data_IF_142917719321
#
_entry.id   IF_142917719321
#
_cell.length_a   1.000
_cell.length_b   1.000
_cell.length_c   1.000
_cell.angle_alpha   90.00
_cell.angle_beta   90.00
_cell.angle_gamma   90.00
#
_symmetry.space_group_name_H-M   'P 1'
#
loop_
_entity.id
_entity.type
_entity.pdbx_description
1 polymer ?
#
# COMPACT_ATOMS: atom_id res chain seq x y z
N UNK A 1 -6.68 15.44 -24.05
CA UNK A 1 -7.10 15.12 -22.70
C UNK A 1 -8.06 15.44 -21.85
N UNK A 2 -9.24 14.36 -21.52
CA UNK A 2 -10.13 15.01 -20.35
C UNK A 2 -9.44 15.80 -19.75
N UNK A 3 -10.01 16.96 -19.14
CA UNK A 3 -9.38 17.20 -17.63
C UNK A 3 -9.57 16.49 -16.46
N UNK A 4 -8.76 16.11 -16.03
CA UNK A 4 -8.06 15.22 -14.73
C UNK A 4 -9.31 15.13 -13.75
N UNK A 5 -9.59 16.09 -13.57
CA UNK A 5 -10.36 16.54 -11.93
C UNK A 5 -11.57 17.20 -12.32
N UNK A 6 -12.63 17.21 -11.79
CA UNK A 6 -13.99 18.05 -11.72
C UNK A 6 -13.53 19.00 -10.29
N UNK A 7 -13.82 20.20 -10.25
CA UNK A 7 -13.49 20.53 -8.73
C UNK A 7 -14.74 21.93 -8.69
N UNK A 8 -15.26 22.11 -7.44
CA UNK A 8 -15.77 23.15 -7.07
C UNK A 8 -15.17 23.75 -5.81
N UNK A 9 -15.00 24.98 -5.38
CA UNK A 9 -14.48 25.48 -4.46
C UNK A 9 -15.34 26.54 -3.60
N UNK A 10 -15.37 26.00 -2.28
CA UNK A 10 -15.96 26.36 -1.64
C UNK A 10 -15.66 27.06 -0.72
N UNK A 11 -16.29 28.21 0.03
CA UNK A 11 -15.75 29.26 1.12
C UNK A 11 -14.69 28.70 1.93
N UNK A 12 -14.22 30.16 2.66
CA UNK A 12 -12.89 28.70 3.59
C UNK A 12 -12.07 28.25 3.04
N UNK A 13 -11.45 28.34 2.19
CA UNK A 13 -10.16 27.38 0.88
C UNK A 13 -10.69 25.83 1.25
N UNK A 14 -12.13 25.54 1.59
CA UNK A 14 -12.48 24.07 1.21
C UNK A 14 -13.02 23.99 -0.32
N UNK A 15 -13.25 22.78 -0.61
CA UNK A 15 -12.69 22.32 -2.61
C UNK A 15 -13.51 20.75 -2.44
N UNK A 16 -14.53 20.98 -3.49
CA UNK A 16 -14.91 19.52 -3.90
C UNK A 16 -14.38 18.90 -4.91
N UNK A 17 -14.29 17.97 -5.26
CA UNK A 17 -12.86 17.59 -6.79
C UNK A 17 -13.75 16.25 -6.76
N UNK A 18 -13.71 15.66 -8.34
CA UNK A 18 -13.69 13.96 -8.31
C UNK A 18 -12.55 13.71 -9.57
N UNK A 19 -12.06 12.62 -9.22
CA UNK A 19 -10.85 12.38 -10.36
C UNK A 19 -11.21 11.55 -11.39
N UNK A 20 -11.11 11.73 -12.58
CA UNK A 20 -11.11 10.54 -14.10
C UNK A 20 -10.66 9.88 -13.66
N UNK A 21 -10.31 8.70 -13.37
CA UNK A 21 -9.44 7.71 -12.84
C UNK A 21 -10.19 6.15 -12.95
N UNK A 22 -10.40 5.06 -14.13
CA UNK A 22 -10.73 4.25 -14.22
C UNK A 22 -10.47 3.16 -13.07
N UNK A 23 -8.69 3.17 -12.80
CA UNK A 23 -8.17 2.27 -11.83
C UNK A 23 -9.25 2.63 -10.12
N UNK A 24 -9.11 3.96 -9.92
CA UNK A 24 -9.93 4.25 -8.31
C UNK A 24 -11.02 3.81 -8.56
N UNK A 25 -12.40 3.76 -9.61
CA UNK A 25 -13.09 3.39 -9.60
C UNK A 25 -13.35 1.80 -9.53
N UNK A 26 -12.37 1.30 -10.06
CA UNK A 26 -11.79 -0.31 -9.95
C UNK A 26 -12.04 -0.11 -8.67
N UNK A 27 -10.79 -0.25 -7.75
CA UNK A 27 -10.57 0.12 -6.55
C UNK A 27 -12.23 -0.02 -5.54
N UNK A 28 -12.70 0.79 -6.17
CA UNK A 28 -14.14 1.42 -5.07
C UNK A 28 -14.77 0.15 -5.58
N UNK A 29 -14.85 -0.35 -6.53
CA UNK A 29 -15.87 -1.78 -6.63
C UNK A 29 -15.34 -2.86 -6.08
N UNK A 30 -14.23 -3.04 -5.66
CA UNK A 30 -13.48 -4.02 -5.10
C UNK A 30 -13.63 -3.67 -3.77
N UNK A 31 -13.66 -2.61 -3.12
CA UNK A 31 -13.38 -2.10 -1.66
C UNK A 31 -15.02 -2.57 -1.30
N UNK A 32 -16.20 -1.87 -1.70
CA UNK A 32 -17.22 -1.76 -1.89
C UNK A 32 -17.93 -0.47 -0.89
N UNK A 33 -19.37 -0.59 -1.08
CA UNK A 33 -19.60 0.55 -0.27
C UNK A 33 -18.92 1.30 1.01
N UNK A 34 -19.59 0.00 1.94
CA UNK A 34 -18.74 0.18 3.64
C UNK A 34 -17.51 0.69 3.36
N UNK A 35 -16.28 0.34 2.71
CA UNK A 35 -14.96 0.88 2.67
C UNK A 35 -15.07 2.16 1.91
N UNK A 36 -15.42 2.30 1.00
CA UNK A 36 -15.54 3.48 0.25
C UNK A 36 -15.73 4.71 0.89
N UNK A 37 -17.10 4.71 1.63
CA UNK A 37 -17.85 6.09 2.20
C UNK A 37 -16.99 6.21 3.60
N UNK A 38 -16.07 5.28 4.14
CA UNK A 38 -15.11 5.72 5.38
C UNK A 38 -14.52 6.24 4.78
N UNK A 39 -13.47 5.98 3.39
CA UNK A 39 -12.66 6.82 2.81
C UNK A 39 -12.80 8.10 2.53
N UNK A 40 -14.10 8.11 2.02
CA UNK A 40 -14.50 9.46 1.78
C UNK A 40 -14.71 10.13 2.68
N UNK A 41 -15.35 9.28 3.92
CA UNK A 41 -15.37 10.96 5.27
C UNK A 41 -14.17 11.01 5.64
N UNK A 42 -13.05 10.16 5.84
CA UNK A 42 -11.92 10.85 6.08
C UNK A 42 -11.76 11.66 5.35
N UNK A 43 -11.36 11.94 3.84
CA UNK A 43 -11.05 12.61 3.37
C UNK A 43 -11.94 14.22 2.92
N UNK A 44 -13.65 14.05 3.52
CA UNK A 44 -14.22 15.12 3.97
C UNK A 44 -13.68 15.75 5.32
N UNK A 45 -13.37 14.98 6.41
CA UNK A 45 -13.10 15.26 7.40
C UNK A 45 -11.37 16.31 7.41
N UNK A 46 -10.70 15.94 6.30
CA UNK A 46 -9.41 16.27 6.32
C UNK A 46 -10.09 17.66 5.06
N UNK A 47 -11.35 17.71 4.37
CA UNK A 47 -11.12 19.02 3.56
C UNK A 47 -11.94 20.09 3.81
N UNK A 48 -12.87 19.70 4.69
CA UNK A 48 -14.10 20.42 5.04
C UNK A 48 -13.61 20.88 6.61
N UNK A 49 -12.90 20.10 7.64
CA UNK A 49 -12.93 20.62 8.77
C UNK A 49 -11.33 20.56 9.09
N UNK A 50 -10.48 19.70 8.86
CA UNK A 50 -9.37 20.31 9.19
C UNK A 50 -8.60 20.94 8.45
N UNK A 51 -9.02 21.60 7.48
CA UNK A 51 -8.09 22.64 6.30
C UNK A 51 -8.35 23.88 6.98
N UNK A 52 -9.94 24.00 6.47
CA UNK A 52 -10.85 25.24 7.25
C UNK A 52 -10.15 25.66 8.87
N UNK A 53 -10.03 25.09 9.50
CA UNK A 53 -9.94 24.39 11.17
C UNK A 53 -8.55 25.33 11.15
N UNK A 54 -7.66 24.79 10.45
CA UNK A 54 -5.87 24.86 10.36
C UNK A 54 -6.23 26.51 10.00
N UNK A 55 -6.99 26.87 8.84
CA UNK A 55 -6.12 28.54 7.93
C UNK A 55 -7.23 29.11 8.70
N UNK A 56 -8.40 28.90 9.68
CA UNK A 56 -8.97 29.80 10.90
C UNK A 56 -8.29 30.28 11.96
N UNK A 57 -7.31 28.93 12.50
CA UNK A 57 -6.58 29.43 13.86
C UNK A 57 -5.30 29.96 13.55
N UNK A 58 -4.45 29.52 12.33
CA UNK A 58 -3.39 30.06 11.88
C UNK A 58 -3.54 31.08 11.37
N UNK A 59 -4.70 31.47 11.12
CA UNK A 59 -4.78 33.23 10.21
C UNK A 59 -4.01 34.08 11.34
N UNK A 60 -4.27 34.20 12.67
CA UNK A 60 -3.19 35.14 13.49
C UNK A 60 -1.90 34.67 13.53
N UNK A 61 -1.14 33.62 13.64
CA UNK A 61 -0.30 33.12 13.40
C UNK A 61 0.77 34.53 12.79
N UNK A 62 1.61 35.03 13.31
CA UNK A 62 2.59 35.99 13.05
C UNK A 62 4.36 35.26 12.61
N UNK A 63 4.46 34.15 12.78
CA UNK A 63 5.84 33.22 12.76
C UNK A 63 5.29 31.90 12.38
N UNK A 64 5.64 31.49 10.79
CA UNK A 64 5.73 30.09 10.45
C UNK A 64 5.49 29.23 11.63
N UNK A 65 4.47 27.99 11.38
CA UNK A 65 4.39 26.51 12.50
C UNK A 65 4.93 26.00 11.54
N UNK A 66 6.14 25.12 12.59
CA UNK A 66 6.78 23.71 12.41
C UNK A 66 5.78 22.74 11.81
N UNK A 67 5.87 22.19 10.30
CA UNK A 67 7.09 21.72 9.71
C UNK A 67 7.26 22.60 8.50
N UNK A 68 6.57 23.59 8.82
CA UNK A 68 6.52 24.98 7.65
C UNK A 68 7.83 25.83 8.46
N UNK A 69 8.63 26.39 7.49
CA UNK A 69 9.51 27.19 7.72
C UNK A 69 9.39 28.68 7.58
N UNK A 70 8.81 28.97 6.36
CA UNK A 70 8.76 29.75 5.32
C UNK A 70 7.35 30.83 5.27
N UNK A 71 6.34 30.22 4.87
CA UNK A 71 5.20 30.34 4.77
C UNK A 71 4.31 30.72 5.69
N UNK A 72 3.91 31.51 6.22
CA UNK A 72 2.23 31.57 7.13
C UNK A 72 1.33 30.98 6.70
N UNK A 73 0.05 30.15 7.56
CA UNK A 73 -0.65 29.57 7.44
C UNK A 73 -1.41 30.61 6.28
N UNK A 74 -1.78 31.77 7.16
CA UNK A 74 -2.39 32.44 5.92
C UNK A 74 -2.24 32.70 4.32
N UNK A 75 -0.78 32.81 4.04
CA UNK A 75 -1.06 33.39 2.78
C UNK A 75 -1.04 31.31 2.02
N UNK A 76 -1.40 29.90 2.89
CA UNK A 76 -0.54 29.27 1.82
C UNK A 76 -2.22 28.88 1.44
N UNK A 77 -2.22 28.23 0.29
CA UNK A 77 -3.32 27.60 -0.52
C UNK A 77 -4.19 26.60 0.31
N UNK A 78 -5.37 26.01 0.00
CA UNK A 78 -5.35 24.85 0.12
C UNK A 78 -5.14 23.38 0.57
N UNK A 79 -4.27 23.28 -1.02
CA UNK A 79 -3.53 22.69 -1.23
C UNK A 79 -2.08 22.51 -0.60
N UNK A 80 -1.49 23.40 -0.26
CA UNK A 80 -0.73 23.59 0.86
C UNK A 80 -0.16 23.46 1.98
N UNK A 81 -1.64 23.42 2.92
CA UNK A 81 -1.85 23.60 3.98
C UNK A 81 -2.35 22.47 4.11
N UNK A 82 -3.29 21.00 3.02
CA UNK A 82 -2.86 19.82 2.71
C UNK A 82 -1.57 18.97 3.15
N UNK A 83 -0.98 19.15 2.06
CA UNK A 83 0.01 18.45 1.65
C UNK A 83 1.45 18.95 3.08
N UNK A 84 1.42 20.25 3.51
CA UNK A 84 2.49 20.30 4.62
C UNK A 84 1.79 20.08 6.01
N UNK A 85 0.69 19.81 6.50
CA UNK A 85 0.10 19.75 7.54
C UNK A 85 -0.64 19.12 7.90
N UNK A 86 -1.39 18.83 6.97
CA UNK A 86 -2.55 17.80 6.90
C UNK A 86 -2.23 16.22 6.99
N UNK A 87 -1.26 16.18 5.60
CA UNK A 87 -0.40 14.74 5.60
C UNK A 87 0.05 13.95 6.60
N UNK A 88 0.68 14.74 8.05
CA UNK A 88 1.22 14.48 8.79
C UNK A 88 0.40 14.21 9.51
N UNK A 89 -0.91 14.79 10.28
CA UNK A 89 -2.23 14.39 10.93
C UNK A 89 -2.64 13.19 10.03
N UNK A 90 -2.51 12.88 8.88
CA UNK A 90 -3.32 11.33 7.84
C UNK A 90 -2.55 10.60 8.92
N UNK A 91 -1.21 10.51 8.17
CA UNK A 91 -0.40 9.53 8.23
C UNK A 91 0.03 9.17 10.07
N UNK A 92 -0.42 10.28 11.02
CA UNK A 92 -0.64 9.55 12.89
C UNK A 92 -1.74 8.98 13.07
N UNK A 93 -2.73 9.21 11.91
CA UNK A 93 -3.78 8.30 11.72
C UNK A 93 -3.99 7.05 11.17
N UNK A 94 -3.33 6.93 10.40
CA UNK A 94 -2.92 5.96 9.49
C UNK A 94 -1.69 4.83 10.26
N UNK A 95 -0.80 5.62 11.12
CA UNK A 95 0.27 5.03 12.02
C UNK A 95 -0.39 4.35 13.52
N UNK A 96 -1.56 4.91 13.43
CA UNK A 96 -2.26 4.63 14.41
C UNK A 96 -3.33 2.94 14.16
N UNK A 97 -3.28 3.24 12.98
CA UNK A 97 -4.60 2.05 12.24
C UNK A 97 -3.22 0.90 12.16
N UNK A 98 -2.07 1.11 11.48
CA UNK A 98 -1.36 -0.19 11.37
C UNK A 98 -1.06 -0.46 12.42
N UNK A 99 -0.45 0.37 13.80
CA UNK A 99 -0.03 -0.32 15.13
C UNK A 99 -1.44 -1.38 15.82
N UNK A 100 -2.75 -0.53 15.58
CA UNK A 100 -4.03 -1.70 16.24
C UNK A 100 -3.98 -3.16 15.28
N UNK A 101 -3.74 -2.70 13.65
CA UNK A 101 -3.97 -4.10 13.26
C UNK A 101 -2.60 -4.92 13.69
N UNK A 102 -1.32 -4.35 13.86
CA UNK A 102 -0.41 -5.03 14.27
C UNK A 102 -0.59 -5.91 15.97
N UNK A 103 -1.19 -5.13 16.91
CA UNK A 103 -1.80 -5.28 18.18
C UNK A 103 -2.61 -6.64 18.55
N UNK A 104 -3.47 -6.48 17.11
CA UNK A 104 -4.22 -7.87 17.43
C UNK A 104 -4.39 -8.91 16.62
N UNK A 105 -3.22 -8.55 16.06
CA UNK A 105 -2.70 -9.93 15.17
C UNK A 105 -1.75 -10.61 16.17
N UNK A 106 -0.83 -9.51 17.10
CA UNK A 106 -0.33 -10.36 18.12
C UNK A 106 -0.05 -11.85 18.51
N UNK A 107 -1.52 -11.78 18.99
CA UNK A 107 -2.05 -13.61 19.62
C UNK A 107 -2.03 -14.68 18.41
N UNK A 108 -2.61 -14.63 17.28
CA UNK A 108 -2.13 -14.97 16.20
C UNK A 108 -0.51 -15.70 16.05
N UNK A 109 0.22 -14.72 15.90
CA UNK A 109 1.42 -14.35 15.29
C UNK A 109 1.99 -15.45 16.64
N UNK A 110 1.80 -15.03 17.75
CA UNK A 110 2.78 -16.23 19.32
C UNK A 110 1.82 -17.20 18.80
N UNK A 111 0.71 -17.69 18.46
CA UNK A 111 0.18 -19.01 18.37
C UNK A 111 0.95 -19.86 17.14
N UNK A 112 1.02 -19.45 16.37
CA UNK A 112 1.88 -19.92 14.82
C UNK A 112 3.33 -19.89 15.34
N UNK A 113 3.70 -18.92 15.86
CA UNK A 113 5.02 -19.12 16.17
C UNK A 113 5.44 -20.33 17.16
N UNK A 114 4.80 -20.57 18.07
CA UNK A 114 4.79 -21.41 19.13
C UNK A 114 4.41 -22.90 18.44
N UNK A 115 4.03 -23.01 17.74
CA UNK A 115 3.62 -24.15 16.37
C UNK A 115 4.49 -24.32 15.41
N UNK A 116 5.19 -23.41 15.10
CA UNK A 116 6.72 -23.71 14.01
C UNK A 116 7.59 -24.15 14.80
N UNK A 117 8.25 -23.59 16.06
CA UNK A 117 9.35 -24.39 16.99
C UNK A 117 8.74 -25.82 17.54
N UNK A 118 7.68 -26.00 17.63
CA UNK A 118 7.14 -27.48 17.87
C UNK A 118 7.80 -28.58 16.51
N UNK A 119 7.41 -27.54 15.31
CA UNK A 119 7.86 -28.74 14.20
C UNK A 119 8.95 -28.89 14.22
N UNK A 120 10.40 -28.10 14.58
CA UNK A 120 11.55 -28.06 14.11
C UNK A 120 11.61 -29.34 15.61
N UNK A 121 11.44 -29.02 17.26
CA UNK A 121 11.89 -30.49 17.66
C UNK A 121 11.20 -31.63 16.81
N UNK A 122 10.79 -31.85 16.31
CA UNK A 122 10.19 -32.98 15.62
C UNK A 122 10.93 -34.10 14.86
N UNK A 123 11.56 -33.09 13.99
CA UNK A 123 12.62 -34.00 13.20
C UNK A 123 12.13 -34.22 11.58
N UNK A 124 12.03 -33.81 10.58
CA UNK A 124 11.78 -34.26 10.03
C UNK A 124 12.07 -36.15 8.87
N UNK A 125 11.38 -36.72 9.34
CA UNK A 125 11.53 -38.06 9.07
C UNK A 125 11.76 -38.42 7.60
N UNK A 126 12.89 -39.21 7.15
CA UNK A 126 12.79 -39.32 5.76
C UNK A 126 12.55 -40.66 5.80
N UNK A 127 11.39 -40.93 5.18
CA UNK A 127 10.75 -41.34 4.23
C UNK A 127 10.74 -41.67 2.43
N UNK A 128 10.64 -42.50 1.60
CA UNK A 128 10.31 -42.99 0.36
C UNK A 128 9.52 -41.53 0.17
N UNK A 129 9.81 -40.78 -0.42
CA UNK A 129 9.04 -39.66 -0.80
C UNK A 129 7.40 -39.99 -2.45
N UNK A 130 6.58 -39.98 -2.47
CA UNK A 130 6.34 -40.00 -3.36
C UNK A 130 6.39 -38.79 -4.60
N UNK A 131 5.96 -38.18 -5.48
CA UNK A 131 5.88 -37.61 -6.46
C UNK A 131 5.62 -36.01 -5.77
N UNK A 132 4.32 -36.39 -5.33
CA UNK A 132 3.42 -35.14 -4.34
C UNK A 132 3.85 -34.48 -3.40
N UNK A 133 5.15 -35.30 -2.83
CA UNK A 133 6.00 -35.08 -1.33
C UNK A 133 6.93 -34.61 -1.43
N UNK A 134 7.66 -34.54 -2.84
CA UNK A 134 9.24 -34.00 -3.69
C UNK A 134 9.28 -32.88 -3.56
N UNK A 135 9.55 -31.88 -2.20
CA UNK A 135 10.18 -30.51 -2.29
C UNK A 135 11.97 -30.47 -2.88
N UNK A 136 12.34 -29.29 -3.02
CA UNK A 136 13.42 -28.77 -3.23
C UNK A 136 14.08 -29.22 -1.65
N UNK A 137 15.19 -29.98 -2.11
CA UNK A 137 16.16 -30.62 -1.14
C UNK A 137 16.73 -29.53 -0.36
N UNK A 138 16.37 -29.64 1.15
CA UNK A 138 16.32 -28.66 2.83
C UNK A 138 18.09 -28.23 2.32
N UNK A 139 18.85 -28.70 2.02
CA UNK A 139 20.05 -28.20 1.88
C UNK A 139 20.68 -27.00 0.85
N UNK A 140 19.81 -27.52 -0.57
CA UNK A 140 19.98 -26.42 -1.60
C UNK A 140 19.38 -25.35 -1.15
N UNK A 141 18.32 -25.11 -0.20
CA UNK A 141 17.71 -23.90 -0.01
C UNK A 141 18.29 -23.43 1.37
N UNK A 142 18.83 -24.22 1.98
CA UNK A 142 19.75 -23.51 3.29
C UNK A 142 20.85 -22.71 2.70
N UNK A 143 21.65 -23.44 1.04
CA UNK A 143 22.71 -23.04 0.96
C UNK A 143 22.46 -21.99 -0.31
N UNK A 144 21.28 -21.75 -0.91
CA UNK A 144 20.56 -20.50 -1.20
C UNK A 144 20.60 -19.71 -0.40
N UNK A 145 19.85 -19.87 0.75
CA UNK A 145 19.33 -18.88 1.50
C UNK A 145 21.11 -17.83 2.36
N UNK A 146 21.91 -19.21 2.76
CA UNK A 146 23.19 -18.72 2.93
C UNK A 146 23.97 -17.71 1.87
N UNK A 147 23.70 -18.43 0.55
CA UNK A 147 24.47 -17.42 -0.66
C UNK A 147 23.80 -16.21 -0.68
N UNK A 148 22.50 -15.93 -0.28
CA UNK A 148 22.05 -14.79 -0.47
C UNK A 148 22.21 -14.04 0.82
N UNK A 149 22.27 -14.18 1.82
CA UNK A 149 22.76 -13.44 3.56
C UNK A 149 24.44 -13.04 3.16
N UNK A 150 25.04 -13.73 3.00
CA UNK A 150 26.31 -13.56 2.29
C UNK A 150 26.68 -12.32 1.15
N UNK A 151 25.75 -12.38 0.08
CA UNK A 151 25.82 -11.35 -0.77
C UNK A 151 24.68 -10.14 -0.22
N UNK A 152 24.58 -9.95 0.51
CA UNK A 152 23.72 -9.11 1.09
C UNK A 152 24.54 -8.48 2.11
N UNK A 153 25.48 -8.70 2.60
CA UNK A 153 26.54 -8.65 3.20
C UNK A 153 27.94 -8.06 2.78
N UNK A 154 28.36 -8.95 1.61
CA UNK A 154 29.64 -8.41 0.50
C UNK A 154 29.53 -7.19 -0.07
N UNK A 155 28.12 -6.92 -0.82
CA UNK A 155 27.89 -6.39 -2.08
C UNK A 155 27.35 -4.64 -1.17
N UNK A 156 28.34 -3.76 -1.71
CA UNK A 156 27.81 -2.39 -1.10
C UNK A 156 26.69 -1.59 -2.05
N UNK A 157 26.03 -1.03 -0.80
CA UNK A 157 24.23 -0.39 -1.69
C UNK A 157 23.22 -1.29 -1.81
N UNK A 158 23.25 -2.42 -1.64
CA UNK A 158 22.09 -3.38 -1.78
C UNK A 158 21.28 -3.08 -0.22
N UNK A 159 21.94 -2.76 0.78
CA UNK A 159 20.98 -2.81 2.14
C UNK A 159 21.08 -1.21 2.68
N UNK A 160 21.12 -0.23 1.34
CA UNK A 160 20.81 1.42 2.04
C UNK A 160 22.36 1.57 1.48
N UNK A 161 22.95 3.17 2.17
CA UNK A 161 24.20 3.27 1.99
C UNK A 161 25.10 3.03 2.79
N UNK A 162 25.25 2.23 3.47
CA UNK A 162 25.97 1.66 4.43
C UNK A 162 27.56 1.17 3.37
N UNK A 163 28.63 1.86 3.59
CA UNK A 163 30.17 1.49 3.57
C UNK A 163 30.46 0.14 3.99
N UNK A 164 30.29 0.17 5.81
CA UNK A 164 31.00 -0.61 6.17
C UNK A 164 30.19 -2.06 6.60
N UNK A 165 31.38 -2.98 6.28
CA UNK A 165 30.81 -4.50 6.17
C UNK A 165 30.48 -5.36 7.23
N UNK A 166 30.60 -4.51 9.01
CA UNK A 166 29.74 -5.04 9.93
C UNK A 166 28.40 -4.80 10.10
N UNK A 167 28.05 -3.66 9.60
CA UNK A 167 26.36 -3.04 9.67
C UNK A 167 26.07 -4.11 8.66
N UNK A 168 26.38 -4.04 7.61
CA UNK A 168 25.54 -4.89 5.87
C UNK A 168 25.40 -6.45 6.70
N UNK A 169 26.60 -7.20 7.50
CA UNK A 169 26.75 -8.00 8.17
C UNK A 169 25.37 -7.80 8.96
N UNK A 170 25.48 -7.40 10.10
CA UNK A 170 24.07 -6.95 11.32
C UNK A 170 22.98 -7.04 10.49
N UNK A 171 22.92 -6.14 9.54
CA UNK A 171 21.22 -5.73 8.22
C UNK A 171 20.70 -7.27 8.42
N UNK A 172 21.55 -8.30 7.56
CA UNK A 172 21.67 -9.34 7.15
C UNK A 172 21.14 -10.09 7.87
N UNK A 173 21.56 -10.11 8.33
CA UNK A 173 21.61 -11.35 10.50
C UNK A 173 19.98 -10.83 10.39
N UNK A 174 19.36 -9.42 10.86
CA UNK A 174 18.39 -9.11 11.28
C UNK A 174 17.22 -9.46 10.10
N UNK A 175 17.71 -9.18 9.12
CA UNK A 175 16.62 -10.02 7.83
C UNK A 175 16.18 -11.70 7.75
N UNK A 176 17.89 -12.38 8.51
CA UNK A 176 16.99 -13.62 8.22
C UNK A 176 16.57 -14.17 9.66
N UNK A 177 16.57 -13.34 10.93
CA UNK A 177 16.29 -13.60 12.26
C UNK A 177 14.49 -13.24 12.01
N UNK A 178 13.88 -11.86 11.18
CA UNK A 178 13.21 -11.57 11.72
C UNK A 178 12.07 -12.48 10.16
N UNK A 179 12.78 -12.60 9.36
CA UNK A 179 11.99 -13.03 8.00
C UNK A 179 12.14 -14.69 8.27
N UNK A 180 12.96 -15.34 9.19
CA UNK A 180 12.59 -16.86 9.66
C UNK A 180 11.00 -17.09 10.80
N UNK A 181 11.20 -15.99 11.87
CA UNK A 181 9.84 -15.65 12.21
C UNK A 181 8.82 -15.92 11.65
N UNK A 182 8.55 -14.80 11.11
CA UNK A 182 7.56 -14.16 9.96
C UNK A 182 6.98 -14.71 9.09
N UNK A 183 7.90 -15.62 7.88
CA UNK A 183 7.59 -16.55 7.47
C UNK A 183 7.01 -17.52 7.70
N UNK A 184 7.16 -18.17 8.61
CA UNK A 184 6.44 -19.25 9.77
C UNK A 184 5.08 -19.09 10.10
N UNK A 185 4.92 -17.30 10.47
CA UNK A 185 3.36 -17.12 10.84
C UNK A 185 2.99 -16.87 9.42
N UNK A 186 3.26 -16.56 8.61
CA UNK A 186 2.30 -15.87 7.37
C UNK A 186 1.69 -17.47 6.77
N UNK A 187 2.99 -18.22 6.41
CA UNK A 187 2.46 -19.54 5.68
C UNK A 187 1.78 -20.74 6.25
N UNK A 188 1.46 -20.00 7.53
CA UNK A 188 0.23 -20.69 8.89
C UNK A 188 -0.93 -20.11 8.72
N UNK A 189 -1.07 -18.73 8.68
CA UNK A 189 -2.19 -18.01 8.96
C UNK A 189 -3.00 -17.70 7.31
N UNK A 190 -2.16 -18.05 6.69
CA UNK A 190 -2.55 -18.31 4.96
C UNK A 190 -3.18 -19.52 4.97
N UNK A 191 -2.48 -20.51 5.25
CA UNK A 191 -3.15 -21.97 4.86
C UNK A 191 -4.50 -22.10 6.13
N UNK A 192 -4.54 -21.17 7.30
CA UNK A 192 -5.71 -21.34 7.68
C UNK A 192 -6.85 -20.79 7.55
N UNK A 193 -6.67 -19.11 7.11
CA UNK A 193 -7.58 -18.28 6.99
C UNK A 193 -7.45 -17.58 5.53
N UNK A 194 -6.43 -17.82 4.99
CA UNK A 194 -6.06 -16.71 3.76
C UNK A 194 -5.49 -15.96 3.97
N UNK A 195 -5.34 -15.43 2.56
CA UNK A 195 -4.40 -14.07 2.43
C UNK A 195 -5.03 -12.64 2.92
N UNK A 196 -5.83 -12.31 2.76
CA UNK A 196 -6.36 -11.47 2.87
C UNK A 196 -6.78 -11.41 4.26
N UNK A 197 -6.44 -12.74 5.34
CA UNK A 197 -6.19 -12.46 6.83
C UNK A 197 -4.80 -12.35 7.68
N UNK A 198 -3.60 -12.13 6.29
CA UNK A 198 -2.32 -12.55 6.76
C UNK A 198 -2.11 -10.87 7.39
N UNK A 199 -1.59 -10.70 8.39
CA UNK A 199 -0.74 -9.50 9.33
C UNK A 199 0.38 -9.29 8.85
N UNK A 200 0.70 -8.94 6.88
CA UNK A 200 1.93 -8.77 6.27
C UNK A 200 2.26 -7.16 6.94
N UNK A 201 1.44 -6.44 6.63
CA UNK A 201 1.65 -4.95 7.41
C UNK A 201 2.14 -4.75 8.40
N UNK A 202 1.65 -5.70 9.47
CA UNK A 202 1.80 -5.71 11.14
C UNK A 202 3.42 -6.46 10.90
N UNK A 203 3.49 -7.36 10.84
CA UNK A 203 4.65 -8.03 10.66
C UNK A 203 5.92 -7.29 9.95
N UNK A 204 5.94 -6.72 9.05
CA UNK A 204 6.78 -5.55 8.50
C UNK A 204 6.93 -4.15 9.71
N UNK A 205 5.80 -3.81 10.18
CA UNK A 205 5.92 -2.36 11.48
C UNK A 205 6.81 -3.22 12.25
N UNK A 206 6.41 -4.44 12.87
CA UNK A 206 7.82 -5.13 14.01
C UNK A 206 9.19 -4.85 13.39
N UNK A 207 8.90 -5.39 12.55
CA UNK A 207 10.66 -5.83 11.84
C UNK A 207 11.02 -4.07 11.90
N UNK A 208 10.07 -2.92 11.00
CA UNK A 208 11.12 -1.88 11.18
C UNK A 208 11.37 -1.41 12.63
N UNK A 209 10.17 -1.32 14.00
CA UNK A 209 10.60 -0.88 14.84
C UNK A 209 11.56 -1.61 15.61
N UNK A 210 11.36 -3.23 15.82
CA UNK A 210 12.53 -3.84 15.95
C UNK A 210 14.04 -3.62 15.40
N UNK A 211 14.63 -3.02 14.25
CA UNK A 211 15.44 -2.74 13.51
C UNK A 211 15.74 -1.95 14.00
N UNK A 212 14.98 -0.25 13.63
CA UNK A 212 14.96 0.62 13.95
C UNK A 212 15.84 1.26 15.31
N UNK A 213 15.21 0.06 16.57
CA UNK A 213 15.46 0.21 17.61
C UNK A 213 17.09 -0.12 18.05
N UNK A 214 17.01 -1.19 17.27
CA UNK A 214 18.63 -1.91 17.31
C UNK A 214 19.67 -1.09 17.13
N UNK A 215 18.93 0.08 16.06
CA UNK A 215 20.12 1.18 15.04
C UNK A 215 20.26 2.33 15.94
N UNK A 216 19.06 2.47 16.49
CA UNK A 216 18.93 4.09 17.55
C UNK A 216 20.00 3.57 18.60
N UNK A 217 20.29 2.37 19.50
CA UNK A 217 20.83 1.74 20.62
C UNK A 217 22.55 1.90 19.63
N UNK A 218 22.67 1.37 18.35
CA UNK A 218 24.30 1.86 17.96
C UNK A 218 24.16 3.12 17.52
N UNK A 219 23.33 4.30 17.25
CA UNK A 219 23.65 5.72 16.98
C UNK A 219 23.43 5.80 15.61
N UNK A 220 23.09 4.50 14.78
CA UNK A 220 22.72 5.14 13.67
C UNK A 220 21.77 5.79 13.03
N UNK A 221 21.43 6.55 12.90
CA UNK A 221 19.96 7.47 13.10
C UNK A 221 19.66 8.43 12.02
N UNK A 222 21.45 8.19 11.60
CA UNK A 222 21.25 9.12 9.92
C UNK A 222 20.58 8.37 8.81
N UNK A 223 20.51 9.05 8.13
CA UNK A 223 19.97 9.04 6.54
C UNK A 223 20.39 7.47 5.78
N UNK A 224 21.40 7.22 6.17
CA UNK A 224 21.78 5.46 5.69
C UNK A 224 21.24 4.34 7.09
N UNK A 225 21.30 4.62 8.19
CA UNK A 225 20.44 3.85 9.09
C UNK A 225 19.15 3.65 8.81
N UNK A 226 19.05 4.62 8.78
CA UNK A 226 17.38 4.77 8.20
C UNK A 226 16.56 4.44 7.01
N UNK A 227 17.11 4.25 5.87
CA UNK A 227 17.21 3.20 4.61
C UNK A 227 17.64 1.73 4.71
N UNK A 228 18.51 1.88 5.10
CA UNK A 228 19.14 0.50 5.68
C UNK A 228 17.66 -0.22 6.48
N UNK A 229 17.10 0.41 7.07
CA UNK A 229 16.07 -0.25 8.27
C UNK A 229 14.82 -0.29 7.20
N UNK A 230 14.75 0.56 6.59
CA UNK A 230 13.59 0.62 5.59
C UNK A 230 13.93 -0.75 4.71
N UNK A 231 14.91 -1.27 4.20
CA UNK A 231 15.12 -2.18 3.48
C UNK A 231 14.97 -3.59 3.92
N UNK A 232 15.61 -3.96 5.57
CA UNK A 232 15.60 -4.79 5.91
C UNK A 232 13.81 -5.21 6.55
N UNK A 233 12.86 -3.84 6.86
CA UNK A 233 11.43 -4.12 6.86
C UNK A 233 10.89 -4.51 5.39
N UNK A 234 11.76 -4.14 4.33
CA UNK A 234 11.10 -4.23 2.68
C UNK A 234 11.26 -6.23 2.34
N UNK A 235 12.46 -6.53 2.80
CA UNK A 235 12.85 -7.84 2.33
C UNK A 235 12.08 -8.48 3.41
N UNK A 236 11.70 -8.28 4.38
CA UNK A 236 10.88 -9.32 5.29
C UNK A 236 9.64 -9.34 4.92
N UNK A 237 8.99 -8.40 4.75
CA UNK A 237 7.87 -8.12 4.35
C UNK A 237 7.60 -8.76 2.93
N UNK A 238 8.48 -8.72 2.21
CA UNK A 238 8.37 -9.68 0.54
C UNK A 238 8.16 -10.64 0.73
N UNK A 239 9.41 -10.92 1.95
CA UNK A 239 9.29 -12.78 2.55
C UNK A 239 8.12 -13.26 3.05
N UNK A 240 7.78 -12.72 3.56
CA UNK A 240 6.58 -12.89 4.41
C UNK A 240 5.28 -13.25 3.79
N UNK A 241 5.10 -12.32 2.43
CA UNK A 241 4.31 -11.88 1.55
C UNK A 241 4.43 -13.26 0.51
N UNK A 242 5.58 -13.74 -0.10
CA UNK A 242 5.81 -14.56 -1.22
C UNK A 242 5.68 -16.11 -0.31
N UNK A 243 5.94 -16.02 0.85
CA UNK A 243 5.81 -17.25 2.38
C UNK A 243 4.18 -17.57 2.03
N UNK A 244 3.41 -16.87 2.25
CA UNK A 244 1.72 -17.06 1.83
C UNK A 244 1.33 -17.08 0.90
N UNK A 245 1.57 -16.70 -0.23
CA UNK A 245 1.51 -16.88 -1.66
C UNK A 245 1.90 -18.51 -1.97
N UNK A 246 3.27 -18.69 -1.85
CA UNK A 246 3.87 -20.18 -1.75
C UNK A 246 2.76 -21.22 -1.30
N UNK A 247 2.25 -20.54 -0.34
CA UNK A 247 1.67 -21.80 0.86
C UNK A 247 0.14 -22.19 0.06
N UNK A 248 -0.26 -21.04 -0.46
CA UNK A 248 -1.48 -21.53 -1.22
C UNK A 248 -1.46 -21.74 -2.83
N UNK A 249 -0.69 -21.78 -3.29
CA UNK A 249 0.15 -22.46 -4.79
C UNK A 249 0.40 -23.36 -4.26
N UNK A 250 1.26 -23.81 -3.33
CA UNK A 250 1.21 -25.40 -2.88
C UNK A 250 -0.03 -26.11 -2.81
N UNK A 251 -0.73 -25.38 -2.10
CA UNK A 251 -2.10 -26.09 -1.72
C UNK A 251 -2.59 -26.45 -2.55
N UNK A 252 -3.19 -25.64 -3.98
CA UNK A 252 -4.08 -25.95 -5.10
C UNK A 252 -3.01 -26.65 -5.74
N UNK A 253 -1.58 -26.81 -6.11
CA UNK A 253 -0.41 -27.65 -6.22
C UNK A 253 -1.08 -29.62 -5.69
N UNK A 254 -1.48 -29.30 -4.60
CA UNK A 254 -1.60 -30.29 -3.48
C UNK A 254 -3.05 -31.42 -4.36
N UNK A 255 -3.77 -30.29 -4.38
CA UNK A 255 -5.39 -30.92 -4.76
C UNK A 255 -5.19 -31.23 -5.93
N UNK A 256 -4.11 -30.79 -7.04
CA UNK A 256 -3.93 -30.74 -8.77
C UNK A 256 -3.00 -32.04 -8.30
N UNK A 257 -2.48 -32.59 -7.54
CA UNK A 257 -1.28 -33.58 -7.95
C UNK A 257 -0.15 -33.17 -8.52
N UNK A 258 -0.10 -31.64 -8.18
CA UNK A 258 1.49 -31.53 -8.45
C UNK A 258 2.58 -31.61 -8.34
N UNK A 259 3.50 -31.80 -8.94
CA UNK A 259 5.35 -31.89 -8.05
C UNK A 259 5.29 -30.66 -7.19
N UNK A 260 5.82 -30.49 -6.00
CA UNK A 260 6.00 -29.45 -5.14
C UNK A 260 7.50 -28.61 -5.37
N UNK A 261 8.25 -29.64 -5.56
CA UNK A 261 10.05 -28.85 -6.24
C UNK A 261 9.43 -28.06 -7.48
N UNK A 262 8.68 -28.60 -8.72
CA UNK A 262 8.49 -27.74 -9.80
C UNK A 262 7.62 -26.08 -9.71
N UNK A 263 6.79 -26.70 -8.69
CA UNK A 263 6.10 -25.11 -8.57
C UNK A 263 7.07 -24.37 -8.09
N UNK A 264 7.90 -24.29 -6.91
CA UNK A 264 9.13 -24.14 -6.42
C UNK A 264 9.71 -23.16 -7.33
N UNK A 265 10.42 -23.85 -8.12
CA UNK A 265 10.83 -23.26 -8.89
C UNK A 265 10.35 -22.42 -10.18
N UNK A 266 9.51 -22.58 -10.22
CA UNK A 266 8.08 -21.92 -11.54
C UNK A 266 8.13 -20.38 -10.13
N UNK A 267 8.09 -20.39 -8.92
CA UNK A 267 7.62 -19.81 -8.27
C UNK A 267 8.63 -18.75 -7.91
N UNK A 268 10.57 -18.94 -7.84
CA UNK A 268 11.29 -18.72 -8.04
C UNK A 268 11.58 -17.98 -9.26
N UNK A 269 11.55 -18.34 -10.29
CA UNK A 269 11.33 -17.72 -11.75
C UNK A 269 10.12 -16.47 -11.72
N UNK A 270 9.11 -16.51 -11.21
CA UNK A 270 7.95 -15.63 -11.52
C UNK A 270 8.12 -14.49 -10.31
N UNK A 271 9.01 -14.57 -9.11
CA UNK A 271 9.49 -13.80 -8.26
C UNK A 271 10.55 -12.70 -9.17
N UNK A 272 12.16 -13.16 -9.68
CA UNK A 272 12.70 -12.81 -9.84
C UNK A 272 12.35 -11.98 -11.29
N UNK A 273 11.36 -12.31 -11.80
CA UNK A 273 11.10 -11.51 -13.48
C UNK A 273 10.03 -10.48 -12.77
N UNK A 274 8.82 -10.70 -11.76
CA UNK A 274 8.44 -9.71 -11.67
C UNK A 274 9.13 -8.29 -10.86
N UNK A 275 9.58 -8.78 -9.92
CA UNK A 275 10.58 -8.34 -9.07
C UNK A 275 11.67 -6.90 -9.76
N UNK A 276 12.26 -7.36 -11.15
CA UNK A 276 12.79 -6.98 -12.09
C UNK A 276 11.50 -5.59 -12.95
N UNK A 277 10.69 -6.29 -13.47
CA UNK A 277 9.44 -4.98 -13.91
C UNK A 277 9.30 -4.71 -12.71
N UNK A 278 8.63 -5.30 -11.56
CA UNK A 278 8.09 -3.49 -10.68
C UNK A 278 9.08 -2.53 -9.97
N UNK A 279 10.37 -2.91 -10.00
CA UNK A 279 11.40 -2.35 -9.73
C UNK A 279 11.53 -1.04 -11.09
N UNK A 280 11.56 -1.36 -11.93
CA UNK A 280 11.31 -0.40 -13.41
C UNK A 280 10.70 0.55 -13.66
N UNK A 281 9.57 -0.40 -13.32
CA UNK A 281 8.02 0.76 -13.45
C UNK A 281 7.94 2.00 -12.22
N UNK A 282 8.38 1.25 -11.16
CA UNK A 282 8.19 2.13 -10.02
C UNK A 282 9.32 3.28 -9.95
N UNK A 283 10.70 3.07 -10.29
CA UNK A 283 11.99 4.34 -10.59
C UNK A 283 11.52 4.80 -12.05
N UNK A 284 10.62 4.20 -12.85
CA UNK A 284 10.22 5.12 -14.28
C UNK A 284 9.31 6.32 -13.51
N UNK A 285 8.11 5.74 -13.04
CA UNK A 285 6.94 6.78 -12.16
C UNK A 285 7.96 7.41 -11.33
N UNK A 286 8.85 7.50 -10.59
CA UNK A 286 9.37 8.59 -9.63
C UNK A 286 9.90 9.18 -10.44
N UNK A 287 10.86 9.35 -11.71
CA UNK A 287 11.44 9.97 -12.07
C UNK A 287 10.64 11.18 -13.51
N UNK A 288 9.68 10.26 -13.56
CA UNK A 288 8.49 10.60 -14.75
C UNK A 288 8.31 11.94 -14.32
N UNK A 289 6.94 11.27 -13.29
CA UNK A 289 6.17 12.60 -12.50
C UNK A 289 6.95 13.50 -11.97
N UNK A 290 6.62 14.94 -12.21
CA UNK A 290 6.99 16.01 -10.82
C UNK A 290 6.56 15.82 -9.69
N UNK A 291 8.06 15.89 -8.61
CA UNK A 291 7.53 15.24 -7.38
C UNK A 291 7.77 13.82 -6.78
N UNK A 292 8.00 12.87 -8.23
CA UNK A 292 8.02 11.71 -7.92
C UNK A 292 7.11 11.21 -6.65
N UNK A 293 7.30 10.09 -6.36
CA UNK A 293 6.75 8.71 -5.65
C UNK A 293 6.72 9.75 -4.19
N UNK A 294 5.54 10.05 -3.72
CA UNK A 294 4.92 10.70 -2.23
C UNK A 294 4.88 12.31 -2.49
N UNK A 295 5.05 12.93 -3.95
CA UNK A 295 4.74 13.79 -4.46
C UNK A 295 3.31 14.13 -4.34
N UNK A 296 2.44 15.41 -4.88
CA UNK A 296 1.16 15.87 -4.94
C UNK A 296 0.13 14.72 -5.75
N UNK A 297 0.83 14.50 -7.30
CA UNK A 297 0.45 13.65 -8.23
C UNK A 297 0.38 11.97 -7.68
N UNK A 298 1.69 11.54 -6.93
CA UNK A 298 1.65 9.94 -6.63
C UNK A 298 1.88 10.14 -5.39
N UNK A 299 1.05 10.52 -4.71
CA UNK A 299 0.79 10.04 -3.22
C UNK A 299 0.82 8.81 -2.27
N UNK A 300 2.08 8.39 -1.70
CA UNK A 300 2.35 6.88 -1.44
C UNK A 300 1.94 7.41 0.75
N UNK A 301 0.84 7.08 0.53
CA UNK A 301 0.55 6.79 2.70
C UNK A 301 1.18 6.28 2.93
N UNK A 302 1.11 5.04 2.44
CA UNK A 302 1.99 3.85 3.50
C UNK A 302 3.68 3.53 2.92
N UNK A 303 4.06 4.39 1.94
CA UNK A 303 5.53 4.90 2.16
C UNK A 303 5.66 5.89 3.87
N UNK A 304 4.87 7.32 3.52
CA UNK A 304 5.25 7.94 4.20
C UNK A 304 4.85 7.20 5.75
N UNK A 305 3.79 6.85 5.93
CA UNK A 305 3.66 5.77 7.30
C UNK A 305 5.32 5.41 8.04
N UNK A 306 5.27 3.92 6.95
CA UNK A 306 7.11 3.53 7.30
C UNK A 306 8.01 3.94 7.79
N UNK A 307 7.87 5.77 6.78
CA UNK A 307 8.96 6.52 6.79
C UNK A 307 8.89 7.25 8.13
N UNK A 308 7.67 7.54 9.03
CA UNK A 308 7.38 7.99 10.13
C UNK A 308 7.62 7.37 11.34
N UNK A 309 7.20 5.90 11.17
CA UNK A 309 7.53 4.81 12.13
C UNK A 309 9.21 5.23 12.60
N UNK A 310 10.42 4.92 11.31
CA UNK A 310 11.33 4.94 11.08
C UNK A 310 11.71 6.31 12.16
N UNK A 311 11.80 7.42 11.51
CA UNK A 311 11.79 9.05 11.63
C UNK A 311 11.59 8.76 13.47
N UNK A 312 10.50 8.62 13.62
CA UNK A 312 9.75 8.70 15.43
C UNK A 312 10.24 8.10 16.34
N UNK A 313 11.44 6.52 15.77
CA UNK A 313 12.44 6.02 16.59
C UNK A 313 13.65 6.70 16.48
N UNK A 314 14.19 6.71 14.90
CA UNK A 314 15.76 7.32 15.16
C UNK A 314 15.94 8.67 15.04
N UNK A 315 15.01 9.58 14.77
CA UNK A 315 15.27 11.67 14.85
C UNK A 315 14.69 11.99 15.81
N UNK A 316 13.87 11.21 16.20
CA UNK A 316 12.91 12.14 17.40
C UNK A 316 12.42 13.11 16.89
N UNK A 317 12.50 14.19 15.53
CA UNK A 317 12.29 15.53 15.28
C UNK A 317 10.89 15.49 14.53
N UNK A 318 9.67 14.72 14.86
CA UNK A 318 8.28 14.68 14.54
C UNK A 318 7.74 15.60 14.84
N UNK A 319 6.99 16.45 13.76
CA UNK A 319 6.15 17.42 14.19
C UNK A 319 4.83 16.30 15.23
N UNK A 320 5.49 16.45 16.34
CA UNK A 320 4.65 15.34 17.38
C UNK A 320 3.39 15.84 17.27
N UNK A 321 2.61 17.36 17.21
CA UNK A 321 1.25 17.64 17.50
C UNK A 321 0.16 17.18 16.57
N UNK A 322 1.08 17.37 15.24
CA UNK A 322 -0.05 17.18 14.05
C UNK A 322 -0.34 15.10 14.39
N UNK A 323 1.22 14.55 14.87
CA UNK A 323 0.90 12.92 14.88
C UNK A 323 -0.14 12.60 16.10
N UNK A 324 0.13 13.19 17.05
CA UNK A 324 -0.81 12.88 17.90
C UNK A 324 -2.40 13.21 17.71
N UNK A 325 -2.50 14.45 16.98
CA UNK A 325 -3.52 14.81 16.51
C UNK A 325 -4.29 13.56 15.70
N UNK A 326 -3.60 13.00 14.74
CA UNK A 326 -3.83 11.96 14.12
C UNK A 326 -4.00 10.49 14.76
N UNK A 327 -3.06 10.06 16.03
CA UNK A 327 -3.45 9.49 16.85
C UNK A 327 -4.78 9.44 17.71
N UNK A 328 -5.22 10.53 17.49
CA UNK A 328 -6.48 10.68 18.69
C UNK A 328 -7.62 10.28 17.82
N UNK A 329 -7.55 11.13 16.84
CA UNK A 329 -8.56 10.98 15.25
C UNK A 329 -8.61 9.15 15.27
N UNK A 330 -7.48 8.57 14.80
CA UNK A 330 -7.50 7.57 14.59
C UNK A 330 -7.96 6.18 15.60
N UNK A 331 -7.78 6.96 16.87
CA UNK A 331 -8.07 6.27 18.17
C UNK A 331 -9.75 6.51 18.65
N UNK A 332 -10.11 7.52 17.98
CA UNK A 332 -11.57 7.33 18.34
C UNK A 332 -12.50 7.09 16.84
N UNK A 333 -11.94 6.92 16.24
CA UNK A 333 -12.34 5.87 14.61
C UNK A 333 -12.62 4.57 14.96
N UNK A 334 -11.07 3.82 15.87
CA UNK A 334 -10.93 2.74 16.30
C UNK A 334 -12.63 2.25 17.50
N UNK A 335 -12.72 3.44 18.51
CA UNK A 335 -13.95 3.50 19.59
C UNK A 335 -15.12 3.35 18.63
N UNK A 336 -14.98 4.02 17.40
CA UNK A 336 -16.44 3.59 16.97
C UNK A 336 -16.47 2.90 15.73
N UNK A 337 -16.23 1.69 16.30
CA UNK A 337 -15.70 0.44 15.53
C UNK A 337 -15.34 0.61 13.71
N UNK A 338 -14.97 1.92 13.53
CA UNK A 338 -14.28 2.13 12.25
C UNK A 338 -13.58 1.28 11.83
N UNK A 339 -13.40 1.18 10.17
CA UNK A 339 -12.14 0.74 9.48
C UNK A 339 -10.87 1.50 9.65
N UNK A 340 -9.87 1.15 10.60
CA UNK A 340 -9.38 2.82 10.98
C UNK A 340 -8.24 3.21 9.51
N UNK A 341 -7.62 2.01 9.34
CA UNK A 341 -6.51 2.13 7.99
C UNK A 341 -7.40 2.97 6.66
N UNK A 342 -8.93 2.75 6.52
CA UNK A 342 -9.06 3.08 5.96
C UNK A 342 -9.77 4.48 5.47
N UNK A 343 -9.94 4.76 6.87
CA UNK A 343 -10.49 6.14 7.16
C UNK A 343 -9.25 6.78 6.95
N UNK A 344 -8.29 6.30 7.92
CA UNK A 344 -6.76 6.99 7.65
C UNK A 344 -6.22 7.59 6.04
N UNK A 345 -6.31 6.80 5.60
CA UNK A 345 -6.00 6.84 4.03
C UNK A 345 -7.14 7.92 3.57
N UNK A 346 -7.95 8.03 4.01
CA UNK A 346 -8.65 9.04 3.63
C UNK A 346 -8.96 10.53 3.75
N UNK A 347 -8.37 10.60 5.53
CA UNK A 347 -7.74 11.45 6.23
C UNK A 347 -6.69 12.10 5.11
N UNK A 348 -5.61 11.16 4.88
CA UNK A 348 -3.97 11.80 4.01
C UNK A 348 -4.44 11.82 2.86
N UNK A 349 -5.24 11.25 1.93
CA UNK A 349 -5.55 11.17 0.21
C UNK A 349 -6.44 12.15 -0.24
N UNK A 350 -6.47 13.11 -1.43
CA UNK A 350 -7.45 14.34 -1.32
C UNK A 350 -8.87 13.85 -1.48
N UNK A 351 -9.54 14.75 -1.56
CA UNK A 351 -10.90 14.23 -1.54
C UNK A 351 -11.43 13.79 -3.30
N UNK A 352 -10.90 14.51 -4.18
CA UNK A 352 -11.23 14.24 -5.64
C UNK A 352 -10.54 12.57 -5.46
N UNK A 353 -9.70 12.08 -5.16
CA UNK A 353 -9.37 10.54 -4.98
C UNK A 353 -9.98 9.75 -5.16
N UNK A 354 -10.54 10.01 -3.28
CA UNK A 354 -11.43 9.62 -2.41
C UNK A 354 -13.03 9.28 -3.50
N UNK A 355 -13.70 10.28 -3.98
CA UNK A 355 -14.83 10.48 -4.66
C UNK A 355 -14.73 9.52 -5.75
N UNK A 356 -14.13 9.14 -6.47
CA UNK A 356 -13.62 8.06 -7.66
C UNK A 356 -13.96 6.52 -7.02
N UNK A 357 -13.43 6.71 -5.73
CA UNK A 357 -13.57 5.12 -5.19
C UNK A 357 -15.15 4.68 -4.77
N UNK A 358 -15.31 6.47 -4.06
CA UNK A 358 -17.02 5.94 -3.80
C UNK A 358 -17.81 6.12 -4.55
N UNK A 359 -18.10 6.41 -6.28
CA UNK A 359 -18.20 6.07 -7.09
C UNK A 359 -18.33 4.43 -7.32
N UNK A 360 -16.99 4.32 -7.54
CA UNK A 360 -17.03 2.57 -7.79
C UNK A 360 -17.62 2.12 -6.62
N UNK A 361 -17.39 2.07 -5.19
CA UNK A 361 -18.59 1.85 -4.66
C UNK A 361 -20.18 1.50 -4.60
N UNK A 362 -20.28 2.69 -4.82
CA UNK A 362 -21.59 3.22 -4.55
C UNK A 362 -22.08 2.39 -5.80
N UNK A 363 -21.86 1.94 -7.54
CA UNK A 363 -21.83 0.79 -8.72
C UNK A 363 -21.95 -0.17 -8.03
N UNK A 364 -21.26 -1.01 -7.44
CA UNK A 364 -21.55 -2.04 -6.36
C UNK A 364 -22.46 -2.10 -5.62
N UNK A 365 -22.91 -1.83 -4.85
CA UNK A 365 -23.94 -1.68 -4.08
C UNK A 365 -25.26 -1.32 -5.02
N UNK A 366 -25.54 -0.31 -6.41
CA UNK A 366 -26.51 -0.08 -7.17
C UNK A 366 -26.78 -1.17 -7.69
N UNK A 367 -25.51 -2.12 -8.35
CA UNK A 367 -25.89 -3.16 -9.05
C UNK A 367 -26.38 -4.50 -8.57
N UNK A 368 -25.99 -4.44 -6.74
CA UNK A 368 -26.20 -5.57 -6.22
C UNK A 368 -27.44 -5.55 -5.47
N UNK A 369 -28.16 -4.15 -5.03
CA UNK A 369 -29.22 -4.17 -4.57
C UNK A 369 -30.56 -4.56 -5.41
N UNK A 370 -31.46 -4.63 -4.38
CA UNK A 370 -32.79 -6.02 -4.30
C UNK A 370 -32.35 -7.30 -5.26
N UNK A 371 -30.75 -7.74 -5.77
CA UNK A 371 -30.79 -9.13 -6.27
C UNK A 371 -31.02 -10.29 -5.06
N UNK A 372 -31.03 -11.14 -5.58
CA UNK A 372 -31.22 -12.67 -4.75
C UNK A 372 -29.63 -12.95 -4.49
N UNK A 373 -29.16 -13.51 -3.25
CA UNK A 373 -27.61 -13.94 -2.39
C UNK A 373 -26.86 -14.65 -3.81
N UNK A 374 -27.22 -15.42 -4.19
CA UNK A 374 -26.49 -15.92 -5.90
C UNK A 374 -26.13 -14.91 -6.71
N UNK A 375 -26.95 -14.12 -7.48
CA UNK A 375 -26.97 -13.18 -8.35
C UNK A 375 -26.02 -12.15 -7.96
N UNK A 376 -25.99 -11.61 -6.28
CA UNK A 376 -25.40 -10.71 -6.03
C UNK A 376 -24.03 -11.09 -5.75
N UNK A 377 -23.56 -12.26 -5.37
CA UNK A 377 -22.16 -12.51 -4.91
C UNK A 377 -21.56 -13.06 -6.90
N UNK A 378 -22.33 -13.13 -7.80
CA UNK A 378 -21.73 -13.16 -9.03
C UNK A 378 -21.83 -12.22 -9.69
N UNK A 379 -22.09 -11.21 -9.75
CA UNK A 379 -22.22 -9.51 -10.17
C UNK A 379 -21.06 -8.97 -9.47
N UNK A 380 -20.68 -9.62 -8.08
CA UNK A 380 -20.07 -9.06 -7.46
C UNK A 380 -18.35 -9.40 -7.38
N UNK A 381 -18.58 -10.82 -7.84
CA UNK A 381 -16.89 -11.58 -8.68
C UNK A 381 -16.49 -11.00 -10.21
N UNK A 382 -17.80 -10.31 -11.06
CA UNK A 382 -17.54 -10.14 -12.23
C UNK A 382 -17.04 -8.98 -12.16
N UNK A 383 -17.60 -7.86 -11.22
CA UNK A 383 -17.00 -6.16 -11.28
C UNK A 383 -15.87 -6.58 -10.27
N UNK A 384 -15.63 -7.40 -9.58
CA UNK A 384 -14.21 -7.49 -9.05
C UNK A 384 -13.33 -7.85 -10.05
N UNK A 385 -13.09 -8.53 -10.93
CA UNK A 385 -12.56 -9.15 -12.43
C UNK A 385 -12.78 -7.88 -12.84
N UNK A 386 -13.64 -7.51 -13.29
CA UNK A 386 -13.48 -5.82 -14.44
C UNK A 386 -12.75 -4.86 -13.81
N UNK A 387 -13.03 -4.34 -12.40
CA UNK A 387 -12.26 -3.76 -11.63
C UNK A 387 -10.81 -3.59 -11.06
N UNK A 388 -10.45 -5.35 -11.21
CA UNK A 388 -8.92 -5.67 -11.20
C UNK A 388 -8.34 -5.23 -12.37
N UNK A 389 -8.88 -5.62 -13.59
CA UNK A 389 -8.83 -5.09 -14.94
C UNK A 389 -8.32 -3.67 -15.37
N UNK A 390 -9.03 -2.84 -14.53
CA UNK A 390 -9.18 -1.32 -14.65
C UNK A 390 -7.90 -0.78 -14.08
N UNK A 391 -7.43 -1.73 -12.86
CA UNK A 391 -6.46 -1.76 -12.12
C UNK A 391 -5.55 -1.89 -12.42
N UNK A 392 -5.23 -2.72 -13.06
CA UNK A 392 -4.24 -3.79 -14.11
C UNK A 392 -3.82 -2.68 -15.15
N UNK A 393 -4.81 -2.65 -16.00
CA UNK A 393 -4.63 -1.83 -17.19
C UNK A 393 -4.14 -0.47 -16.79
N UNK A 394 -4.72 0.38 -15.45
CA UNK A 394 -4.16 1.56 -15.58
C UNK A 394 -2.62 1.52 -15.33
N UNK A 395 -2.38 0.06 -14.24
CA UNK A 395 -0.65 0.16 -14.54
C UNK A 395 -0.03 0.08 -15.43
N UNK A 396 -0.26 -1.11 -16.20
CA UNK A 396 0.23 -1.37 -17.71
C UNK A 396 0.53 -0.19 -18.55
N UNK A 397 -0.99 0.96 -18.51
CA UNK A 397 -1.08 2.14 -19.70
C UNK A 397 0.20 3.33 -18.92
N UNK A 398 0.03 2.86 -17.83
CA UNK A 398 1.44 4.08 -17.13
C UNK A 398 2.57 3.54 -17.05
N UNK A 399 2.80 2.21 -17.33
CA UNK A 399 4.29 1.70 -17.76
C UNK A 399 4.25 1.81 -19.44
N UNK A 400 3.63 1.53 -20.20
CA UNK A 400 3.57 2.03 -21.66
C UNK A 400 3.34 3.50 -22.02
N UNK A 401 3.41 4.61 -21.45
CA UNK A 401 3.43 5.91 -21.55
C UNK A 401 4.69 6.44 -20.66
N UNK A 402 5.53 5.83 -19.60
CA UNK A 402 6.30 6.35 -19.04
C UNK A 402 7.47 5.57 -19.92
N UNK A 403 7.66 4.42 -20.54
CA UNK A 403 8.55 4.45 -21.64
C UNK A 403 8.84 5.46 -22.51
N UNK A 404 7.44 5.65 -23.01
CA UNK A 404 7.17 6.70 -24.83
C UNK A 404 8.00 7.90 -23.91
N UNK A 405 7.29 8.19 -22.57
CA UNK A 405 8.12 9.71 -22.30
C UNK A 405 9.70 9.19 -22.14
N UNK A 406 10.17 7.98 -21.54
CA UNK A 406 11.63 7.95 -21.88
C UNK A 406 12.33 7.77 -23.13
N UNK A 407 11.54 7.10 -23.90
CA UNK A 407 12.07 7.42 -25.37
C UNK A 407 12.14 8.37 -26.25
N UNK A 408 11.27 9.11 -26.01
CA UNK A 408 11.63 10.88 -26.42
C UNK A 408 12.24 11.73 -25.32
N UNK A 409 13.22 11.67 -24.57
CA UNK A 409 14.28 12.48 -23.97
C UNK A 409 13.44 12.86 -22.82
N UNK A 410 12.88 12.15 -22.18
CA UNK A 410 12.16 12.91 -20.99
C UNK A 410 11.36 13.58 -21.10
N UNK A 411 10.69 14.36 -22.03
CA UNK A 411 9.43 15.09 -22.51
C UNK A 411 8.32 14.68 -22.04
N UNK A 412 7.73 15.53 -20.75
CA UNK A 412 6.49 15.05 -20.26
C UNK A 412 4.98 14.91 -21.18
N UNK A 413 4.17 14.14 -21.51
CA UNK A 413 2.77 13.73 -22.66
C UNK A 413 1.75 14.77 -21.90
N UNK A 414 2.41 16.36 -22.74
CA UNK A 414 1.31 17.11 -22.90
C UNK A 414 0.41 16.55 -24.26
N UNK A 415 -0.71 16.20 -23.67
CA UNK A 415 -1.79 15.86 -24.56
C UNK A 415 -2.55 16.75 -25.19
N UNK A 416 -3.58 15.81 -26.01
CA UNK A 416 -3.99 16.95 -26.64
C UNK A 416 -4.79 18.28 -25.68
N UNK A 417 -4.92 19.45 -25.97
CA UNK A 417 -5.39 20.42 -24.87
C UNK A 417 -6.75 20.37 -26.11
N UNK A 418 -8.02 20.09 -25.66
CA UNK A 418 -9.49 20.42 -26.15
C UNK A 418 -9.78 21.99 -25.45
N UNK A 419 -9.85 22.82 -26.29
CA UNK A 419 -9.91 24.55 -26.29
C UNK A 419 -11.37 24.02 -25.65
N UNK A 420 -12.03 23.63 -24.52
CA UNK A 420 -13.01 23.67 -23.77
C UNK A 420 -13.03 24.98 -22.32
N UNK A 421 -14.20 25.82 -22.24
CA UNK A 421 -14.31 26.26 -21.35
C UNK A 421 -14.29 25.83 -20.04
N UNK A 422 -14.26 25.87 -18.66
CA UNK A 422 -14.06 25.31 -17.93
C UNK A 422 -14.71 24.41 -17.47
N UNK A 423 -16.82 24.69 -17.63
CA UNK A 423 -17.58 24.29 -17.80
C UNK A 423 -17.85 22.61 -18.71
N UNK A 424 -17.56 23.13 -20.54
CA UNK A 424 -17.46 21.87 -21.35
C UNK A 424 -16.26 20.96 -20.30
N UNK A 425 -14.76 21.30 -20.08
CA UNK A 425 -14.36 20.51 -19.48
C UNK A 425 -14.54 19.54 -18.81
N UNK A 426 -15.97 20.00 -17.24
CA UNK A 426 -16.53 19.47 -16.37
C UNK A 426 -17.29 18.27 -16.70
N UNK A 427 -18.26 19.14 -17.86
CA UNK A 427 -19.27 17.92 -18.20
C UNK A 427 -18.24 16.59 -19.79
N UNK A 428 -17.50 17.05 -20.01
CA UNK A 428 -16.55 16.28 -20.44
C UNK A 428 -15.91 14.83 -19.78
N UNK A 429 -15.56 15.51 -18.69
CA UNK A 429 -15.10 14.63 -16.93
C UNK A 429 -15.98 14.19 -16.84
N UNK A 430 -17.51 14.35 -16.14
CA UNK A 430 -18.75 13.73 -15.97
C UNK A 430 -18.55 13.09 -16.65
N UNK A 431 -19.16 13.24 -17.95
CA UNK A 431 -19.56 12.08 -19.11
C UNK A 431 -18.41 10.80 -18.99
N UNK A 432 -17.54 11.21 -18.96
CA UNK A 432 -16.38 10.02 -19.17
C UNK A 432 -16.74 9.04 -18.01
N UNK A 433 -16.89 9.92 -16.98
CA UNK A 433 -17.26 8.69 -15.80
C UNK A 433 -18.23 8.07 -15.69
N UNK A 434 -19.47 8.72 -16.64
CA UNK A 434 -20.33 8.37 -16.91
C UNK A 434 -20.28 6.96 -17.59
N UNK A 435 -19.48 7.06 -18.20
CA UNK A 435 -19.54 6.05 -19.69
C UNK A 435 -18.24 4.82 -19.02
N UNK A 436 -17.75 5.31 -17.61
CA UNK A 436 -16.67 4.18 -17.68
C UNK A 436 -17.47 3.41 -16.69
N UNK A 437 -18.70 3.71 -15.69
CA UNK A 437 -19.78 3.22 -14.95
C UNK A 437 -20.53 2.54 -15.60
N UNK A 438 -21.02 3.00 -16.48
CA UNK A 438 -22.25 2.35 -17.96
C UNK A 438 -21.33 1.00 -18.35
N UNK A 439 -20.09 1.36 -18.60
CA UNK A 439 -19.09 0.07 -19.34
C UNK A 439 -19.23 -0.80 -18.06
N UNK A 440 -18.67 -0.42 -16.95
CA UNK A 440 -18.79 -1.24 -15.44
C UNK A 440 -20.23 -1.84 -15.68
N UNK A 441 -21.08 -1.47 -15.24
CA UNK A 441 -22.90 -1.99 -15.45
C UNK A 441 -22.81 -2.77 -16.17
N UNK A 442 -22.61 -2.13 -17.74
CA UNK A 442 -23.01 -3.30 -18.31
C UNK A 442 -21.98 -4.48 -18.78
N UNK A 443 -21.33 -4.68 -18.52
CA UNK A 443 -20.66 -5.71 -18.17
C UNK A 443 -20.80 -6.80 -17.12
N UNK A 444 -21.27 -6.31 -15.93
CA UNK A 444 -21.77 -7.28 -15.10
C UNK A 444 -22.93 -7.54 -15.10
N UNK A 445 -24.02 -7.00 -15.52
CA UNK A 445 -25.11 -7.49 -15.96
C UNK A 445 -25.28 -7.93 -17.53
N UNK A 446 -24.16 -8.15 -18.02
CA UNK A 446 -24.09 -9.30 -19.26
C UNK A 446 -23.71 -10.78 -18.84
N UNK A 447 -23.08 -10.55 -18.05
CA UNK A 447 -22.82 -11.81 -18.10
C UNK A 447 -23.52 -12.89 -17.33
N UNK A 448 -24.48 -13.29 -18.43
CA UNK A 448 -25.65 -14.32 -17.82
C UNK A 448 -25.19 -15.95 -17.09
N UNK A 449 -25.25 -15.99 -16.15
CA UNK A 449 -25.38 -17.31 -15.47
C UNK A 449 -24.95 -18.39 -16.87
N UNK A 450 -23.93 -18.60 -16.99
CA UNK A 450 -23.25 -20.00 -17.75
C UNK A 450 -24.54 -21.41 -17.20
N UNK A 451 -25.27 -22.06 -17.92
CA UNK A 451 -26.18 -23.19 -17.38
C UNK A 451 -25.26 -23.99 -16.56
#
# INVERSE_FOLDING_TARGET
>A
LVPGTFQALLGFKASLAVSVSPPLIGVGYILGMRIATVMVAGGALSAFVIIPAINLWGAGLTEPLFPETELLIRDMSAGEIWHRYVRYIGAGAVATGGIITLIRSIPTMIESFKLGLGQIARGVGGATRERTDDDLPFRTVLLLLGAVLVLLTVTPRVLGYLDNVPARALASILIAVFAFFFVTVSSRIVGLVGVTSNPTSGMTIATLLGTSLVFFLLGWTDLAGKATALMVGTTVCIAASIAGDTSQDLKTGFVLGATPKLQQIGELIGVITSAGAVCLVVMLLHRSVPGGLGGAELPAPQAVLMKLVIDGVLEQSLPWMMIFIGVGIGLVASLFKIPVLAFAVGVYLPLSTMAAVFLGGLARWYLMRNQEPAEAERRREEGVLFGSGLVGGGGLTGVLLALWVGARGGEPIRGFPIPLPDAGQAVLALATIGAMLALLAWHVLRTRARP
#
